data_IF_236982793898
#
_entry.id   IF_236982793898
#
_cell.length_a   1.000
_cell.length_b   1.000
_cell.length_c   1.000
_cell.angle_alpha   90.00
_cell.angle_beta   90.00
_cell.angle_gamma   90.00
#
_symmetry.space_group_name_H-M   'P 1'
#
loop_
_entity.id
_entity.type
_entity.pdbx_description
1 polymer ?
#
# COMPACT_ATOMS: atom_id res chain seq x y z
N UNK A 1 12.15 -20.87 -5.88
CA UNK A 1 10.93 -20.92 -6.37
C UNK A 1 10.97 -21.08 -8.11
N UNK A 2 10.94 -22.10 -8.47
CA UNK A 2 10.46 -22.81 -9.98
C UNK A 2 9.69 -22.46 -11.03
N UNK A 3 8.27 -23.35 -10.49
CA UNK A 3 6.89 -22.84 -10.63
C UNK A 3 5.63 -22.69 -9.60
N UNK A 4 4.84 -22.34 -9.81
CA UNK A 4 3.24 -22.45 -8.96
C UNK A 4 2.46 -23.21 -9.83
N UNK A 5 1.36 -24.28 -9.33
CA UNK A 5 0.09 -24.62 -9.90
C UNK A 5 -0.95 -24.57 -8.76
N UNK A 6 -2.12 -24.10 -8.66
CA UNK A 6 -2.94 -23.76 -7.51
C UNK A 6 -2.46 -23.45 -6.26
N UNK A 7 -2.73 -24.11 -5.22
CA UNK A 7 -2.33 -24.11 -4.14
C UNK A 7 -0.08 -24.99 -4.16
N UNK A 8 -0.11 -25.06 -4.60
CA UNK A 8 1.48 -25.50 -4.79
C UNK A 8 2.35 -24.88 -5.71
N UNK A 9 3.98 -24.77 -4.66
CA UNK A 9 4.67 -24.04 -5.35
C UNK A 9 6.03 -25.18 -5.48
N UNK A 10 6.73 -25.78 -6.40
CA UNK A 10 7.86 -26.08 -6.74
C UNK A 10 9.12 -25.64 -6.51
N UNK A 11 10.01 -25.21 -5.83
CA UNK A 11 11.59 -24.58 -6.00
C UNK A 11 12.42 -25.55 -7.08
N UNK A 12 13.70 -24.78 -7.17
CA UNK A 12 14.36 -25.04 -8.08
C UNK A 12 15.17 -26.47 -8.16
N UNK A 13 15.00 -27.55 -6.81
CA UNK A 13 15.37 -29.07 -6.64
C UNK A 13 14.45 -29.91 -6.84
N UNK A 14 12.97 -29.72 -7.16
CA UNK A 14 12.00 -30.08 -7.51
C UNK A 14 10.88 -29.99 -6.22
N UNK A 15 11.52 -29.34 -5.27
CA UNK A 15 10.90 -30.09 -3.70
C UNK A 15 9.46 -29.53 -4.13
N UNK A 16 8.29 -30.41 -3.64
CA UNK A 16 6.95 -29.65 -3.28
C UNK A 16 6.41 -28.99 -2.20
N UNK A 17 5.50 -27.54 -2.23
CA UNK A 17 4.92 -26.98 -1.09
C UNK A 17 3.90 -26.69 -0.94
N UNK A 18 2.76 -27.47 -0.19
CA UNK A 18 1.45 -26.58 -0.14
C UNK A 18 1.66 -24.73 0.36
N UNK A 19 1.09 -23.99 -0.12
CA UNK A 19 1.45 -22.49 -0.67
C UNK A 19 0.79 -21.68 0.76
N UNK A 20 1.07 -21.41 1.69
CA UNK A 20 0.43 -20.32 2.75
C UNK A 20 0.90 -18.43 2.48
N UNK A 21 1.84 -18.50 1.49
CA UNK A 21 2.54 -17.20 1.54
C UNK A 21 1.67 -16.66 0.36
N UNK A 22 1.59 -17.32 -0.86
CA UNK A 22 0.36 -16.89 -1.76
C UNK A 22 0.91 -15.65 -2.69
N UNK A 23 2.50 -15.58 -2.68
CA UNK A 23 2.88 -14.28 -3.31
C UNK A 23 2.82 -12.96 -2.27
N UNK A 24 2.43 -12.87 -1.05
CA UNK A 24 1.97 -11.85 0.01
C UNK A 24 0.82 -11.59 -0.08
N UNK A 25 -0.42 -12.50 -0.79
CA UNK A 25 -1.18 -12.28 -1.13
C UNK A 25 -2.24 -12.33 -2.28
N UNK A 26 -1.37 -11.37 -3.59
CA UNK A 26 -2.31 -11.91 -4.41
C UNK A 26 -2.58 -12.95 -5.62
N UNK A 27 -2.20 -14.21 -4.74
CA UNK A 27 -2.51 -15.71 -5.65
C UNK A 27 -3.97 -16.08 -4.61
N UNK A 28 -5.01 -15.43 -4.58
CA UNK A 28 -6.05 -15.56 -4.01
C UNK A 28 -7.03 -17.04 -4.64
N UNK A 29 -6.57 -16.95 -6.45
CA UNK A 29 -7.23 -17.98 -7.44
C UNK A 29 -6.14 -19.07 -7.33
N UNK A 30 -4.98 -19.02 -6.80
CA UNK A 30 -3.91 -19.80 -6.96
C UNK A 30 -3.29 -19.47 -7.67
N UNK A 31 -1.59 -20.56 -8.02
CA UNK A 31 -1.06 -20.03 -8.83
C UNK A 31 -1.28 -20.31 -10.14
N UNK A 32 -1.16 -19.84 -11.49
CA UNK A 32 -1.25 -19.81 -13.08
C UNK A 32 -2.44 -20.91 -12.86
N UNK A 33 -3.43 -19.58 -12.32
CA UNK A 33 -4.84 -19.78 -12.67
C UNK A 33 -5.33 -19.62 -14.08
N UNK A 34 -5.77 -21.05 -14.64
CA UNK A 34 -6.05 -21.08 -16.35
C UNK A 34 -6.73 -19.90 -16.77
N UNK A 35 -7.98 -19.37 -16.37
CA UNK A 35 -8.30 -18.03 -16.77
C UNK A 35 -7.74 -16.67 -16.79
N UNK A 36 -7.04 -16.94 -15.38
CA UNK A 36 -5.88 -15.61 -15.53
C UNK A 36 -4.93 -15.63 -16.35
N UNK A 37 -4.22 -16.60 -16.54
CA UNK A 37 -3.40 -16.93 -18.04
C UNK A 37 -3.30 -16.99 -18.97
N UNK A 38 -4.52 -17.48 -19.56
CA UNK A 38 -5.07 -16.81 -20.72
C UNK A 38 -5.33 -15.44 -21.28
N UNK A 39 -6.06 -15.03 -20.11
CA UNK A 39 -6.37 -13.55 -20.68
C UNK A 39 -4.95 -12.92 -21.00
N UNK A 40 -3.71 -13.34 -19.83
CA UNK A 40 -3.00 -12.73 -19.78
C UNK A 40 -2.22 -12.76 -21.41
N UNK A 41 -1.78 -14.64 -21.59
CA UNK A 41 -1.40 -14.50 -23.09
C UNK A 41 -2.11 -13.93 -24.15
N UNK A 42 -3.32 -14.05 -23.77
CA UNK A 42 -4.16 -12.86 -25.17
C UNK A 42 -4.14 -11.38 -25.37
N UNK A 43 -3.74 -10.97 -24.27
CA UNK A 43 -3.30 -9.41 -24.02
C UNK A 43 -1.80 -9.38 -24.48
N UNK A 44 -1.07 -10.26 -24.05
CA UNK A 44 0.49 -10.12 -24.35
C UNK A 44 0.67 -9.75 -26.00
N UNK A 45 -0.44 -10.50 -27.08
CA UNK A 45 -0.33 -10.37 -28.04
C UNK A 45 -1.15 -9.16 -28.76
N UNK A 46 -1.40 -7.98 -27.83
CA UNK A 46 -1.82 -6.94 -28.66
C UNK A 46 -0.74 -5.57 -27.93
N UNK A 47 0.16 -5.79 -27.62
CA UNK A 47 0.85 -4.92 -26.72
C UNK A 47 0.84 -5.15 -25.39
N UNK A 48 1.30 -4.66 -24.47
CA UNK A 48 1.57 -4.91 -22.49
C UNK A 48 1.76 -3.45 -22.16
N UNK A 49 1.92 -1.91 -22.96
CA UNK A 49 1.74 -1.22 -22.86
C UNK A 49 1.85 -0.02 -24.04
N UNK A 50 1.00 1.26 -23.85
CA UNK A 50 1.05 1.81 -24.98
C UNK A 50 1.12 3.27 -24.13
N UNK A 51 1.02 3.95 -23.37
CA UNK A 51 0.95 5.26 -22.92
C UNK A 51 -0.03 6.14 -22.93
N UNK A 52 -0.74 5.41 -23.01
CA UNK A 52 -2.40 6.09 -23.76
C UNK A 52 -3.32 5.34 -23.16
N UNK A 53 -4.30 5.65 -23.32
CA UNK A 53 -5.99 4.98 -22.38
C UNK A 53 -6.00 4.01 -23.38
N UNK A 54 -6.79 2.98 -22.56
CA UNK A 54 -7.49 1.86 -23.35
C UNK A 54 -8.90 1.41 -21.99
N UNK A 55 -9.50 0.76 -23.20
CA UNK A 55 -11.03 0.54 -22.70
C UNK A 55 -10.96 -0.48 -21.31
N UNK A 56 -10.17 -0.89 -20.98
CA UNK A 56 -9.62 -2.30 -19.65
C UNK A 56 -9.40 -1.35 -18.85
N UNK A 57 -9.03 0.14 -18.44
CA UNK A 57 -8.76 0.70 -17.43
C UNK A 57 -10.52 1.72 -16.97
N UNK A 58 -11.25 1.61 -17.75
CA UNK A 58 -12.49 1.61 -17.05
C UNK A 58 -13.26 0.88 -16.74
N UNK A 59 -12.61 -0.05 -16.95
CA UNK A 59 -13.91 -1.52 -17.21
C UNK A 59 -12.99 -1.98 -15.18
N UNK A 60 -11.59 -1.89 -15.33
CA UNK A 60 -11.56 -2.19 -13.95
C UNK A 60 -11.93 -1.50 -12.70
N UNK A 61 -12.12 -0.02 -12.89
CA UNK A 61 -12.17 1.24 -12.31
C UNK A 61 -13.53 1.17 -11.77
N UNK A 62 -14.55 0.84 -12.80
CA UNK A 62 -15.88 0.42 -12.67
C UNK A 62 -16.40 -0.93 -11.66
N UNK A 63 -15.14 -2.26 -12.14
CA UNK A 63 -15.35 -3.03 -10.80
C UNK A 63 -14.87 -2.59 -9.54
N UNK A 64 -13.68 -1.73 -9.40
CA UNK A 64 -13.39 -1.73 -7.86
C UNK A 64 -14.41 -0.95 -7.30
N UNK A 65 -15.21 0.19 -7.94
CA UNK A 65 -16.00 1.24 -7.60
C UNK A 65 -16.99 0.20 -7.12
N UNK A 66 -17.51 -0.31 -7.76
CA UNK A 66 -18.53 -1.65 -7.26
C UNK A 66 -18.31 -2.24 -6.13
N UNK A 67 -17.02 -2.64 -5.87
CA UNK A 67 -16.20 -3.62 -5.05
C UNK A 67 -16.55 -3.00 -3.38
N UNK A 68 -16.15 -1.27 -4.08
CA UNK A 68 -15.76 -0.77 -2.98
C UNK A 68 -16.57 0.21 -3.08
N UNK A 69 -18.18 0.89 -2.30
CA UNK A 69 -18.79 1.82 -2.77
C UNK A 69 -17.82 2.92 -2.08
N UNK A 70 -17.44 3.31 -1.42
CA UNK A 70 -16.38 3.71 -0.62
C UNK A 70 -15.31 4.98 -1.87
N UNK A 71 -15.38 4.11 -3.00
CA UNK A 71 -14.24 4.89 -4.18
C UNK A 71 -15.28 5.42 -5.04
N UNK A 72 -15.08 6.85 -4.99
CA UNK A 72 -16.16 7.51 -5.79
C UNK A 72 -15.15 7.42 -7.17
N UNK A 73 -14.46 7.60 -7.11
CA UNK A 73 -13.02 8.34 -8.32
C UNK A 73 -11.88 7.09 -7.58
N UNK A 74 -11.13 6.28 -8.87
CA UNK A 74 -10.23 5.90 -8.67
C UNK A 74 -8.78 6.22 -9.65
N UNK A 75 -7.71 6.03 -9.21
CA UNK A 75 -6.30 6.02 -9.74
C UNK A 75 -5.63 4.96 -9.99
N UNK A 76 -5.64 4.17 -10.84
CA UNK A 76 -4.08 3.34 -10.85
C UNK A 76 -2.91 3.57 -11.07
N UNK A 77 -2.43 2.79 -10.13
CA UNK A 77 -0.67 2.92 -9.98
C UNK A 77 -0.14 1.56 -9.70
N UNK A 78 1.11 1.50 -9.91
CA UNK A 78 1.80 0.36 -10.15
C UNK A 78 2.52 -0.70 -8.51
N UNK A 79 2.04 -0.15 -7.72
CA UNK A 79 2.81 -0.69 -5.93
C UNK A 79 1.19 0.29 -4.83
N UNK A 80 1.51 -0.87 -4.13
CA UNK A 80 0.90 -0.32 -2.67
C UNK A 80 1.82 0.93 -2.06
N UNK A 81 3.17 1.21 -2.33
CA UNK A 81 3.72 2.08 -2.32
C UNK A 81 3.43 3.59 -2.70
N UNK A 82 3.42 3.21 -4.03
CA UNK A 82 2.62 4.59 -4.81
C UNK A 82 0.87 4.76 -4.53
N UNK A 83 0.69 3.84 -4.22
CA UNK A 83 -0.87 4.21 -3.44
C UNK A 83 -0.69 4.49 -2.30
N UNK A 84 -0.24 4.51 -1.80
CA UNK A 84 0.02 4.96 0.20
C UNK A 84 0.44 6.47 0.11
N UNK A 85 1.46 6.41 -0.93
CA UNK A 85 2.62 8.37 -1.22
C UNK A 85 1.38 9.13 -1.99
N UNK A 86 0.39 8.72 -2.77
CA UNK A 86 -0.50 9.50 -3.54
C UNK A 86 -1.39 9.90 -2.86
N UNK A 87 -1.98 8.59 -1.79
CA UNK A 87 -3.03 9.11 -1.02
C UNK A 87 -2.53 10.16 -0.03
N UNK A 88 -1.40 10.44 0.70
CA UNK A 88 -0.65 11.22 1.79
C UNK A 88 -0.42 12.28 1.19
N UNK A 89 -0.22 12.34 -0.17
CA UNK A 89 -0.04 13.98 -1.09
C UNK A 89 -1.43 14.26 -0.87
N UNK A 90 -2.47 13.33 -1.51
CA UNK A 90 -4.11 14.04 -1.69
C UNK A 90 -4.39 15.02 -0.62
N UNK A 91 -4.29 13.64 0.98
CA UNK A 91 -4.47 13.94 1.92
C UNK A 91 -4.21 15.75 2.34
N UNK A 92 -2.66 15.77 2.23
CA UNK A 92 -1.93 17.40 2.43
C UNK A 92 -2.85 18.32 2.12
N UNK A 93 -2.60 17.63 0.77
CA UNK A 93 -2.98 19.01 -0.72
C UNK A 93 -4.60 19.30 -0.13
N UNK A 94 -5.42 18.30 0.09
CA UNK A 94 -7.14 18.82 0.14
C UNK A 94 -7.08 19.35 1.74
N UNK A 95 -6.10 19.03 2.84
CA UNK A 95 -6.59 19.71 3.76
C UNK A 95 -5.94 20.47 4.49
N UNK A 96 -4.76 21.06 3.81
CA UNK A 96 -3.81 21.77 3.65
C UNK A 96 -2.55 21.78 5.24
N UNK A 97 -2.36 20.25 5.23
CA UNK A 97 -1.96 19.88 6.60
C UNK A 97 -1.22 19.57 6.32
N UNK A 98 -0.42 19.37 7.17
CA UNK A 98 1.38 18.89 6.87
C UNK A 98 1.52 17.18 7.61
N UNK A 99 0.81 17.28 9.11
CA UNK A 99 1.39 15.96 9.64
C UNK A 99 -0.16 14.67 9.50
N UNK A 100 0.63 13.54 9.23
CA UNK A 100 -0.26 12.43 9.39
C UNK A 100 -0.06 11.61 10.74
N UNK A 101 -0.49 10.70 10.72
CA UNK A 101 -0.31 9.60 12.14
C UNK A 101 -0.67 8.46 11.07
N UNK A 102 0.27 7.25 11.61
CA UNK A 102 0.34 5.76 11.28
C UNK A 102 0.48 5.16 12.43
N UNK A 103 0.06 4.33 12.53
CA UNK A 103 0.21 2.69 13.99
C UNK A 103 1.76 2.02 13.73
N UNK A 104 2.38 2.04 14.67
CA UNK A 104 3.48 1.09 15.02
C UNK A 104 3.09 -0.29 14.52
N UNK A 105 3.98 -0.97 14.07
CA UNK A 105 3.64 -2.59 13.41
C UNK A 105 3.00 -2.06 11.90
N UNK A 106 2.37 -1.49 11.06
CA UNK A 106 1.63 -1.43 10.12
C UNK A 106 2.45 -0.43 9.31
N UNK A 107 2.02 -0.97 7.86
CA UNK A 107 3.64 -0.94 6.66
C UNK A 107 2.36 -0.59 5.87
N UNK A 108 3.34 0.71 5.28
CA UNK A 108 2.03 1.57 3.73
C UNK A 108 3.59 1.22 2.54
N UNK A 109 4.19 0.82 2.73
CA UNK A 109 5.77 1.00 1.67
C UNK A 109 6.66 1.73 2.34
N UNK A 110 7.73 2.09 1.50
CA UNK A 110 8.56 2.93 1.73
C UNK A 110 9.19 4.48 1.35
N UNK A 111 7.70 4.83 1.31
CA UNK A 111 7.81 6.65 0.59
C UNK A 111 8.88 7.26 2.18
N UNK A 112 9.12 8.16 2.30
CA UNK A 112 10.33 8.86 3.80
C UNK A 112 9.35 8.82 4.69
N UNK A 113 8.04 9.56 4.26
CA UNK A 113 7.07 10.03 5.24
C UNK A 113 6.57 8.57 6.05
N UNK A 114 6.85 7.55 5.67
CA UNK A 114 6.24 6.04 6.15
C UNK A 114 7.26 5.50 6.66
N UNK A 115 8.33 5.58 7.10
CA UNK A 115 9.74 5.23 7.64
C UNK A 115 10.31 6.29 8.81
N UNK A 116 9.47 5.93 9.78
CA UNK A 116 9.20 7.13 10.74
C UNK A 116 8.84 6.00 12.20
N UNK A 117 9.48 6.12 12.86
CA UNK A 117 9.98 4.98 14.42
C UNK A 117 8.48 5.59 15.16
N UNK A 118 7.95 4.80 16.36
CA UNK A 118 7.68 5.33 17.17
C UNK A 118 8.92 5.82 18.12
N UNK A 119 9.03 6.93 18.66
CA UNK A 119 9.54 7.35 19.74
C UNK A 119 9.43 6.87 20.87
N UNK A 120 10.23 6.41 21.88
CA UNK A 120 10.35 6.14 23.02
C UNK A 120 9.48 7.07 23.87
N UNK A 121 8.38 6.82 24.49
CA UNK A 121 7.55 7.98 25.56
C UNK A 121 7.11 8.99 25.02
N UNK A 122 6.07 9.35 24.77
CA UNK A 122 5.37 10.57 24.47
C UNK A 122 5.43 11.45 23.56
N UNK A 123 7.25 11.43 22.96
CA UNK A 123 7.55 12.12 21.60
C UNK A 123 7.04 11.99 20.75
N UNK A 124 6.20 12.79 20.50
CA UNK A 124 5.51 13.50 19.02
C UNK A 124 7.10 13.46 18.02
N UNK A 125 7.83 13.55 18.31
CA UNK A 125 9.12 13.74 17.24
C UNK A 125 9.31 13.02 16.50
N UNK A 126 8.90 12.71 14.99
CA UNK A 126 9.22 11.69 14.42
C UNK A 126 10.64 11.64 14.08
N UNK A 127 11.68 10.54 14.42
CA UNK A 127 12.45 10.31 14.06
C UNK A 127 12.61 9.03 12.86
N UNK A 128 13.45 8.90 11.77
CA UNK A 128 13.62 8.15 10.68
C UNK A 128 14.09 6.97 11.25
N UNK A 129 13.23 5.64 10.81
CA UNK A 129 13.46 4.87 10.67
C UNK A 129 14.69 4.22 10.07
N UNK A 130 15.31 4.71 8.86
CA UNK A 130 16.31 4.57 7.81
C UNK A 130 17.06 5.34 8.00
N UNK A 131 18.45 5.65 7.75
CA UNK A 131 19.64 6.35 8.06
C UNK A 131 19.24 7.56 6.56
N UNK A 132 18.84 7.13 5.57
CA UNK A 132 18.67 7.90 4.03
C UNK A 132 17.07 8.83 4.35
N UNK A 133 16.49 8.58 5.88
CA UNK A 133 15.48 10.14 5.52
C UNK A 133 15.65 11.37 6.28
N UNK A 134 15.98 12.12 5.85
CA UNK A 134 15.53 13.03 6.37
C UNK A 134 14.72 13.96 7.18
N UNK A 135 15.65 13.83 8.70
CA UNK A 135 14.57 14.25 9.87
C UNK A 135 13.71 15.50 9.81
N UNK A 136 13.63 16.52 8.24
CA UNK A 136 12.64 17.48 7.80
C UNK A 136 11.50 16.78 7.64
N UNK A 137 11.81 15.71 7.00
CA UNK A 137 10.34 14.81 6.21
C UNK A 137 9.80 14.11 7.54
N UNK A 138 10.53 13.46 8.24
CA UNK A 138 10.19 12.27 9.34
C UNK A 138 9.68 13.13 10.52
N UNK A 139 9.78 14.62 10.84
CA UNK A 139 8.96 14.95 11.41
C UNK A 139 7.34 15.36 11.29
N UNK A 140 7.15 15.62 10.16
CA UNK A 140 5.99 15.62 9.78
C UNK A 140 4.70 14.19 10.02
N UNK A 141 5.33 13.04 10.56
CA UNK A 141 4.41 11.61 10.44
C UNK A 141 4.79 11.40 12.67
N UNK A 142 2.96 10.98 12.73
CA UNK A 142 3.20 11.21 14.10
C UNK A 142 3.10 9.13 14.08
N UNK A 143 3.41 8.70 14.97
CA UNK A 143 3.59 6.95 15.04
C UNK A 143 3.10 6.93 16.65
N UNK A 144 1.83 5.99 16.67
CA UNK A 144 1.21 6.25 17.76
C UNK A 144 1.01 4.49 17.41
N UNK A 145 0.93 4.03 19.11
CA UNK A 145 1.22 2.63 19.35
C UNK A 145 -0.65 1.54 18.34
N UNK A 146 -0.62 0.73 17.76
CA UNK A 146 -1.71 -0.20 16.87
C UNK A 146 -3.02 -0.10 18.41
N UNK A 147 -3.95 0.26 18.01
CA UNK A 147 -4.98 -0.27 19.17
C UNK A 147 -5.18 0.65 20.27
N UNK A 148 -4.28 1.49 20.25
CA UNK A 148 -4.49 2.43 21.19
C UNK A 148 -5.58 3.79 20.86
N UNK A 149 -6.96 3.97 21.12
CA UNK A 149 -7.29 5.33 20.91
C UNK A 149 -7.19 6.47 22.46
N UNK A 150 -6.88 5.79 23.07
CA UNK A 150 -6.22 7.41 23.82
C UNK A 150 -5.45 8.01 23.58
N UNK A 151 -4.14 7.98 23.21
CA UNK A 151 -2.93 7.88 22.29
C UNK A 151 -3.50 8.92 21.16
N UNK A 152 -4.34 8.54 20.44
CA UNK A 152 -5.13 9.37 19.03
C UNK A 152 -5.41 10.29 19.59
N UNK A 153 -6.64 10.46 21.12
CA UNK A 153 -7.31 11.75 21.21
C UNK A 153 -5.80 12.68 21.63
N UNK A 154 -5.26 12.28 22.39
CA UNK A 154 -4.27 13.30 22.93
C UNK A 154 -3.43 13.73 21.88
N UNK A 155 -3.06 13.28 20.94
CA UNK A 155 -2.19 13.38 19.67
C UNK A 155 -3.36 14.79 18.74
N UNK A 156 -4.67 14.11 19.24
CA UNK A 156 -5.99 15.65 17.90
C UNK A 156 -5.59 16.77 18.99
N UNK A 157 -5.68 16.06 20.34
CA UNK A 157 -5.90 17.57 21.60
C UNK A 157 -5.04 18.51 21.44
N UNK A 158 -3.78 18.24 20.91
CA UNK A 158 -2.29 18.39 20.93
C UNK A 158 -2.28 19.25 19.78
N UNK A 159 -2.32 18.52 18.62
CA UNK A 159 -2.13 19.07 17.00
C UNK A 159 -3.19 18.74 16.09
N UNK A 160 -4.44 18.37 16.65
CA UNK A 160 -5.15 17.64 15.25
C UNK A 160 -5.60 18.65 13.84
N UNK A 161 -5.54 20.05 14.46
CA UNK A 161 -5.44 21.16 13.64
C UNK A 161 -4.59 20.96 12.54
N UNK A 162 -3.48 20.26 12.62
CA UNK A 162 -2.18 20.19 11.63
C UNK A 162 -2.14 18.60 10.67
N UNK A 163 -3.42 17.75 11.23
CA UNK A 163 -3.29 16.27 10.94
C UNK A 163 -3.78 16.31 9.35
N UNK A 164 -3.45 15.76 8.54
CA UNK A 164 -4.12 15.78 7.24
C UNK A 164 -4.96 14.25 7.28
N UNK A 165 -4.75 13.32 7.94
CA UNK A 165 -4.94 12.45 7.71
C UNK A 165 -4.23 10.98 9.08
#
# INVERSE_FOLDING_TARGET
MERGSGCLIYDVDGNEYIDYVLSWGPMIAGHAHPRVTQALIEMTRKGTSFGAPTPLEVELAGMVRKAFPSMELVRMVNSGTEAAMSAIRLARGYTKRDKIIKFEGCYHGHADSLLVKAGSGATTLGIPDSPGVPADLAKHTITIPFNNTDAVEEVMQDCGDDIAC
#
